data_IF_119403329247
#
_entry.id   IF_119403329247
#
_cell.length_a   1.000
_cell.length_b   1.000
_cell.length_c   1.000
_cell.angle_alpha   90.00
_cell.angle_beta   90.00
_cell.angle_gamma   90.00
#
_symmetry.space_group_name_H-M   'P 1'
#
loop_
_entity.id
_entity.type
_entity.pdbx_description
1 polymer ?
#
# COMPACT_ATOMS: atom_id res chain seq x y z
N UNK A 1 19.30 -31.42 5.60
CA UNK A 1 20.34 -30.21 6.23
C UNK A 1 19.38 -28.94 6.13
N UNK A 2 18.79 -28.95 7.07
CA UNK A 2 18.32 -27.52 7.39
C UNK A 2 19.55 -26.60 7.26
N UNK A 3 19.46 -25.86 6.12
CA UNK A 3 19.91 -24.55 6.16
C UNK A 3 19.69 -23.40 6.71
N UNK A 4 20.12 -23.12 7.71
CA UNK A 4 19.57 -21.57 8.32
C UNK A 4 19.66 -20.16 7.66
N UNK A 5 18.27 -20.41 7.57
CA UNK A 5 18.07 -18.65 7.15
C UNK A 5 18.15 -17.69 7.81
N UNK A 6 19.12 -16.66 7.41
CA UNK A 6 19.62 -15.56 8.32
C UNK A 6 19.06 -14.35 7.25
N UNK A 7 18.47 -13.41 7.64
CA UNK A 7 17.80 -12.44 7.31
C UNK A 7 19.10 -11.36 7.47
N UNK A 8 19.79 -10.40 6.72
CA UNK A 8 20.67 -9.39 7.48
C UNK A 8 19.85 -8.11 6.69
N UNK A 9 19.18 -6.84 7.25
CA UNK A 9 18.54 -5.68 6.83
C UNK A 9 19.49 -4.62 6.78
N UNK A 10 20.37 -3.70 5.68
CA UNK A 10 21.14 -2.72 5.36
C UNK A 10 20.10 -1.66 5.25
N UNK A 11 19.75 -0.49 5.98
CA UNK A 11 18.93 0.98 5.52
C UNK A 11 20.15 1.45 5.06
N UNK A 12 19.89 2.52 3.92
CA UNK A 12 20.39 3.38 3.43
C UNK A 12 19.67 4.90 3.42
N UNK A 13 18.43 4.70 3.53
CA UNK A 13 17.86 5.92 3.80
C UNK A 13 16.41 5.15 3.90
N UNK A 14 15.28 6.47 4.72
CA UNK A 14 14.16 5.83 5.28
C UNK A 14 13.21 5.42 4.21
N UNK A 15 13.14 5.76 2.96
CA UNK A 15 12.76 4.92 2.08
C UNK A 15 13.38 3.59 1.02
N UNK A 16 15.21 3.66 1.01
CA UNK A 16 15.72 2.62 0.22
C UNK A 16 16.45 1.97 1.06
N UNK A 17 15.97 0.58 1.25
CA UNK A 17 16.86 -0.69 2.02
C UNK A 17 17.57 -1.76 1.30
N UNK A 18 18.51 -2.56 1.73
CA UNK A 18 18.62 -3.78 1.34
C UNK A 18 18.31 -4.68 2.15
N UNK A 19 17.90 -5.71 1.39
CA UNK A 19 17.89 -7.25 2.44
C UNK A 19 18.42 -8.83 1.72
N UNK A 20 19.20 -8.44 2.85
CA UNK A 20 20.07 -9.96 2.43
C UNK A 20 19.47 -10.87 3.03
N UNK A 21 19.42 -12.43 2.03
CA UNK A 21 18.67 -13.35 2.66
C UNK A 21 19.94 -14.77 2.41
N UNK A 22 20.32 -14.82 3.49
CA UNK A 22 21.39 -15.97 3.59
C UNK A 22 20.34 -17.77 3.39
N UNK A 23 20.62 -18.26 2.84
CA UNK A 23 20.30 -20.12 2.70
C UNK A 23 19.02 -20.08 1.97
N UNK A 24 18.81 -18.83 1.00
CA UNK A 24 17.79 -19.12 0.10
C UNK A 24 17.55 -19.22 -1.08
N UNK A 25 16.81 -20.23 -1.71
CA UNK A 25 16.98 -20.31 -3.26
C UNK A 25 16.41 -19.31 -4.06
N UNK A 26 16.73 -18.90 -5.52
CA UNK A 26 16.73 -18.19 -6.28
C UNK A 26 14.92 -18.19 -6.27
N UNK A 27 14.19 -19.23 -6.25
CA UNK A 27 12.74 -19.50 -6.87
C UNK A 27 12.24 -18.94 -5.47
N UNK A 28 12.39 -19.36 -4.05
CA UNK A 28 12.22 -18.47 -3.02
C UNK A 28 12.00 -16.79 -3.12
N UNK A 29 13.46 -16.83 -3.49
CA UNK A 29 13.59 -14.97 -3.15
C UNK A 29 12.75 -14.28 -3.89
N UNK A 30 12.38 -15.07 -5.69
CA UNK A 30 11.89 -14.42 -6.33
C UNK A 30 10.55 -14.50 -5.79
N UNK A 31 10.05 -15.17 -5.12
CA UNK A 31 8.09 -15.58 -4.90
C UNK A 31 8.08 -14.39 -3.67
N UNK A 32 9.13 -14.07 -2.63
CA UNK A 32 9.15 -12.68 -1.94
C UNK A 32 9.15 -11.88 -2.12
N UNK A 33 10.20 -11.64 -3.73
CA UNK A 33 10.30 -10.47 -4.60
C UNK A 33 8.92 -10.17 -5.05
N UNK A 34 8.07 -11.04 -5.26
CA UNK A 34 6.78 -10.88 -6.44
C UNK A 34 5.47 -10.61 -5.28
N UNK A 35 5.78 -11.08 -3.92
CA UNK A 35 4.66 -11.03 -2.50
C UNK A 35 4.76 -9.29 -2.09
N UNK A 36 5.67 -8.78 -2.11
CA UNK A 36 6.46 -7.13 -1.77
C UNK A 36 6.03 -6.62 -2.69
N UNK A 37 5.99 -6.87 -4.21
CA UNK A 37 5.30 -6.31 -5.11
C UNK A 37 3.81 -6.09 -5.10
N UNK A 38 3.25 -7.32 -5.11
CA UNK A 38 1.64 -7.06 -5.28
C UNK A 38 0.83 -7.47 -4.07
N UNK A 39 1.34 -7.94 -2.96
CA UNK A 39 0.29 -9.10 -2.47
C UNK A 39 0.63 -7.86 -1.11
N UNK A 40 1.50 -7.16 -0.67
CA UNK A 40 1.81 -6.35 0.55
C UNK A 40 0.23 -5.63 0.73
N UNK A 41 -0.73 -5.47 1.90
CA UNK A 41 -1.66 -4.25 1.72
C UNK A 41 -1.50 -3.03 2.12
N UNK A 42 -2.12 -2.06 1.49
CA UNK A 42 -1.99 -0.83 1.55
C UNK A 42 -3.09 0.08 1.91
N UNK A 43 -3.40 1.08 2.57
CA UNK A 43 -4.58 1.99 2.62
C UNK A 43 -4.15 3.33 1.44
N UNK A 44 -5.35 3.50 0.83
CA UNK A 44 -5.58 4.68 0.15
C UNK A 44 -7.12 4.39 -0.31
N UNK A 45 -7.78 5.80 -1.17
CA UNK A 45 -8.79 6.48 -1.29
C UNK A 45 -9.63 5.39 -2.42
N UNK A 46 -10.39 5.01 -2.47
CA UNK A 46 -11.41 3.88 -2.97
C UNK A 46 -12.70 4.77 -3.81
N UNK A 47 -13.58 5.53 -2.77
CA UNK A 47 -14.40 6.25 -3.57
C UNK A 47 -14.24 7.29 -2.66
N UNK A 48 -14.45 8.78 -3.64
CA UNK A 48 -14.37 9.65 -4.00
C UNK A 48 -15.67 10.51 -3.85
N UNK A 49 -16.59 11.07 -3.31
CA UNK A 49 -17.49 12.24 -3.17
C UNK A 49 -17.46 13.12 -3.17
N UNK A 50 -17.24 14.28 -4.41
CA UNK A 50 -16.92 15.43 -4.99
C UNK A 50 -18.73 16.45 -4.73
N UNK A 51 -18.49 17.67 -3.34
CA UNK A 51 -19.52 18.46 -3.00
C UNK A 51 -19.39 19.24 -3.67
N UNK A 52 -18.24 19.78 -4.20
CA UNK A 52 -17.84 21.67 -4.72
C UNK A 52 -16.49 20.90 -5.26
N UNK A 53 -16.30 21.39 -6.50
CA UNK A 53 -15.06 21.72 -7.07
C UNK A 53 -15.32 22.97 -8.31
N UNK A 54 -14.67 23.71 -7.71
CA UNK A 54 -14.47 24.74 -8.75
C UNK A 54 -13.05 25.34 -9.58
N UNK A 55 -12.33 24.46 -9.05
CA UNK A 55 -10.72 24.05 -9.72
C UNK A 55 -10.61 24.02 -10.93
N UNK A 56 -10.01 24.36 -12.06
CA UNK A 56 -9.82 24.00 -13.91
C UNK A 56 -9.24 22.43 -13.63
N UNK A 57 -9.54 21.91 -12.74
CA UNK A 57 -9.26 19.89 -12.76
C UNK A 57 -10.53 19.46 -12.87
N UNK A 58 -10.78 18.82 -13.85
CA UNK A 58 -12.02 17.48 -14.52
C UNK A 58 -11.63 16.69 -12.91
N UNK A 59 -13.02 16.33 -12.60
CA UNK A 59 -13.17 15.55 -11.10
C UNK A 59 -12.78 14.60 -11.08
N UNK A 60 -12.61 13.70 -12.47
CA UNK A 60 -11.84 12.08 -12.47
C UNK A 60 -10.54 12.47 -12.46
N UNK A 61 -9.94 13.55 -12.73
CA UNK A 61 -8.52 13.88 -12.72
C UNK A 61 -8.16 13.97 -11.24
N UNK A 62 -8.97 14.88 -10.67
CA UNK A 62 -8.94 15.10 -9.47
C UNK A 62 -8.66 13.89 -8.58
N UNK A 63 -9.58 13.24 -9.08
CA UNK A 63 -9.71 11.61 -7.80
C UNK A 63 -9.48 10.86 -8.51
N UNK A 64 -8.37 10.36 -9.63
CA UNK A 64 -7.41 9.59 -9.66
C UNK A 64 -5.92 10.13 -9.13
N UNK A 65 -5.70 11.86 -9.16
CA UNK A 65 -4.54 11.96 -8.41
C UNK A 65 -4.85 12.04 -6.43
N UNK A 66 -5.98 11.62 -6.65
CA UNK A 66 -6.50 11.42 -4.72
C UNK A 66 -5.89 10.52 -4.57
N UNK A 67 -6.61 8.94 -5.49
CA UNK A 67 -6.77 7.73 -5.47
C UNK A 67 -5.23 7.16 -5.20
N UNK A 68 -4.49 7.59 -5.58
CA UNK A 68 -2.93 7.07 -6.00
C UNK A 68 -1.69 7.94 -4.42
N UNK A 69 -2.54 8.68 -3.73
CA UNK A 69 -1.97 9.17 -2.37
C UNK A 69 -2.31 7.99 -1.31
N UNK A 70 -0.49 7.27 -1.00
CA UNK A 70 -0.88 6.52 -0.07
C UNK A 70 -1.34 6.86 1.52
N UNK A 71 -2.15 6.29 2.05
CA UNK A 71 -2.34 7.11 3.63
C UNK A 71 -1.20 5.74 4.35
N UNK A 72 -1.24 6.77 5.66
CA UNK A 72 -0.76 5.49 6.39
C UNK A 72 -1.46 4.52 6.74
N UNK A 73 -0.67 3.24 6.96
CA UNK A 73 -1.36 2.06 6.72
C UNK A 73 -2.06 2.12 8.35
N UNK A 74 -3.45 1.65 8.16
CA UNK A 74 -4.43 1.18 9.10
C UNK A 74 -4.73 -0.49 9.06
N UNK A 75 -5.06 -1.50 9.71
CA UNK A 75 -4.87 -2.91 9.28
C UNK A 75 -6.69 -2.67 9.74
N UNK A 76 -7.83 -1.94 8.55
CA UNK A 76 -9.04 -2.63 8.18
C UNK A 76 -9.89 -4.00 8.05
N UNK A 77 -10.92 -4.28 8.23
CA UNK A 77 -11.04 -5.53 8.17
C UNK A 77 -12.11 -5.49 6.52
N UNK A 78 -11.17 -6.58 5.41
CA UNK A 78 -11.87 -6.48 4.21
C UNK A 78 -13.05 -7.13 3.96
N UNK A 79 -13.12 -8.24 4.91
CA UNK A 79 -14.84 -9.07 5.15
C UNK A 79 -15.47 -8.62 6.05
N UNK A 80 -16.30 -7.73 5.46
CA UNK A 80 -17.41 -6.98 6.49
C UNK A 80 -18.88 -7.47 5.81
N UNK A 81 -19.69 -7.63 6.49
CA UNK A 81 -20.98 -7.65 6.18
C UNK A 81 -22.08 -6.14 6.66
N UNK A 82 -21.84 -5.23 6.18
CA UNK A 82 -22.07 -4.07 6.20
C UNK A 82 -22.55 -3.76 4.99
N UNK A 83 -23.58 -2.82 4.47
CA UNK A 83 -24.37 -2.71 3.70
C UNK A 83 -23.26 -1.97 2.85
N UNK A 84 -22.80 -0.59 2.80
CA UNK A 84 -21.82 0.21 2.34
C UNK A 84 -20.46 0.67 3.12
N UNK A 85 -20.46 0.71 4.50
CA UNK A 85 -19.12 1.13 4.98
C UNK A 85 -19.55 1.09 6.49
N UNK A 86 -18.56 0.59 7.27
CA UNK A 86 -18.68 1.04 8.70
C UNK A 86 -16.78 1.08 9.34
N UNK A 87 -16.88 1.68 10.03
CA UNK A 87 -15.60 2.08 11.39
C UNK A 87 -14.48 1.25 11.12
N UNK A 88 -14.92 -0.41 11.14
CA UNK A 88 -13.90 -1.69 11.04
C UNK A 88 -13.31 -1.44 9.63
N UNK A 89 -14.20 -1.37 8.72
CA UNK A 89 -14.24 -1.96 7.28
C UNK A 89 -13.36 -0.38 5.93
N UNK A 90 -13.26 1.07 6.81
CA UNK A 90 -13.57 1.88 6.30
C UNK A 90 -13.22 3.39 6.78
N UNK A 91 -11.92 3.93 6.40
CA UNK A 91 -11.67 5.33 6.88
C UNK A 91 -12.41 6.54 6.32
N UNK A 92 -12.80 7.66 6.71
CA UNK A 92 -13.63 8.66 6.01
C UNK A 92 -12.53 9.84 5.92
N UNK A 93 -12.20 10.49 5.02
CA UNK A 93 -11.39 11.75 4.86
C UNK A 93 -12.12 12.47 4.34
N UNK A 94 -11.58 13.85 4.85
CA UNK A 94 -12.01 14.79 4.00
C UNK A 94 -11.50 15.61 3.80
N UNK A 95 -11.43 16.95 2.75
CA UNK A 95 -10.71 18.05 2.32
C UNK A 95 -11.88 18.96 2.02
N UNK A 96 -11.41 20.19 2.44
CA UNK A 96 -12.13 21.41 2.24
C UNK A 96 -11.04 22.62 1.87
N UNK A 97 -11.10 23.67 1.15
CA UNK A 97 -9.56 24.60 0.70
C UNK A 97 -10.31 25.31 -0.28
N UNK A 98 -9.92 26.82 -0.04
CA UNK A 98 -10.75 27.57 -0.87
C UNK A 98 -9.25 28.92 -1.00
N UNK A 99 -9.72 29.56 -1.76
CA UNK A 99 -9.05 30.51 -2.26
C UNK A 99 -7.75 30.35 -2.96
N UNK A 100 -6.94 31.36 -3.14
CA UNK A 100 -5.67 31.66 -3.84
C UNK A 100 -4.75 30.31 -3.20
N UNK A 101 -4.06 29.25 -3.45
CA UNK A 101 -3.61 28.32 -2.88
C UNK A 101 -3.44 26.89 -3.72
N UNK A 102 -2.32 26.16 -3.11
CA UNK A 102 -1.65 24.82 -3.47
C UNK A 102 -2.19 23.90 -2.09
N UNK A 103 -3.21 22.67 -3.20
CA UNK A 103 -3.82 21.90 -2.21
C UNK A 103 -3.13 20.70 -2.36
N UNK A 104 -2.45 20.29 -0.81
CA UNK A 104 -1.12 18.78 -0.92
C UNK A 104 -1.91 17.93 -0.17
N UNK A 105 -1.00 16.99 0.06
CA UNK A 105 -1.43 15.66 0.55
C UNK A 105 -2.07 16.04 1.83
N UNK A 106 -1.32 16.58 2.51
CA UNK A 106 -1.22 17.21 4.14
C UNK A 106 -2.40 18.12 4.78
N UNK A 107 -2.99 18.73 3.67
CA UNK A 107 -4.61 19.05 3.66
C UNK A 107 -5.71 18.20 3.40
N UNK A 108 -5.80 17.29 3.28
CA UNK A 108 -6.25 15.90 3.96
C UNK A 108 -6.48 15.63 5.30
N UNK A 109 -8.02 15.49 5.39
CA UNK A 109 -8.01 15.18 7.24
C UNK A 109 -8.78 14.12 7.36
N UNK A 110 -8.14 13.34 8.68
CA UNK A 110 -8.58 12.21 9.17
C UNK A 110 -8.79 12.20 10.39
N UNK A 111 -9.50 11.88 11.41
CA UNK A 111 -9.82 11.52 12.55
C UNK A 111 -9.04 10.51 13.14
N UNK A 112 -8.56 9.34 12.41
CA UNK A 112 -8.13 8.09 13.18
C UNK A 112 -6.64 7.79 12.35
N UNK A 113 -6.51 9.32 11.72
CA UNK A 113 -5.25 9.04 11.04
C UNK A 113 -4.51 10.25 10.78
N UNK A 114 -2.93 10.57 10.98
CA UNK A 114 -2.14 11.72 10.90
C UNK A 114 -1.86 11.48 9.26
N UNK A 115 -2.48 12.61 8.66
CA UNK A 115 -2.42 13.07 7.95
C UNK A 115 -1.01 14.27 7.37
N UNK A 116 -0.32 14.51 8.42
CA UNK A 116 0.55 16.02 8.59
C UNK A 116 1.44 15.26 7.52
N UNK A 117 2.36 14.14 7.41
CA UNK A 117 3.24 13.44 7.15
C UNK A 117 3.11 13.41 5.42
N UNK A 118 1.80 13.34 4.68
CA UNK A 118 1.47 13.54 3.29
C UNK A 118 2.30 14.52 2.75
N UNK A 119 2.66 13.96 1.53
CA UNK A 119 3.20 14.94 0.58
C UNK A 119 2.65 14.97 -1.03
N UNK A 120 3.06 15.74 -1.89
CA UNK A 120 2.53 15.85 -2.72
C UNK A 120 1.19 16.70 -3.34
N UNK A 121 1.72 17.60 -4.35
CA UNK A 121 0.46 18.23 -4.73
C UNK A 121 -0.19 17.69 -5.35
N UNK A 122 -1.78 18.24 -4.90
CA UNK A 122 -2.74 17.61 -5.92
C UNK A 122 -3.47 18.38 -7.09
N UNK A 123 -3.81 20.27 -6.96
CA UNK A 123 -4.01 21.04 -7.20
C UNK A 123 -4.15 22.15 -6.67
N UNK A 124 -4.16 23.45 -8.04
CA UNK A 124 -3.53 24.80 -7.39
C UNK A 124 -4.61 25.16 -7.30
N UNK A 125 -5.46 26.45 -6.96
CA UNK A 125 -6.75 26.80 -6.59
C UNK A 125 -6.28 28.17 -7.17
N UNK A 126 -6.64 28.90 -8.04
CA UNK A 126 -7.04 30.44 -8.26
C UNK A 126 -8.06 31.39 -6.85
N UNK A 127 -7.58 32.51 -7.58
CA UNK A 127 -8.78 33.17 -6.48
C UNK A 127 -10.19 32.86 -6.35
N UNK A 128 -11.01 32.70 -5.30
CA UNK A 128 -12.51 32.30 -5.63
C UNK A 128 -13.17 31.07 -5.83
N UNK A 129 -11.61 29.90 -6.53
CA UNK A 129 -11.80 28.92 -6.59
C UNK A 129 -11.83 27.80 -5.06
N UNK A 130 -12.36 26.95 -4.73
CA UNK A 130 -12.28 25.69 -3.79
C UNK A 130 -12.97 24.44 -3.67
N UNK A 131 -12.34 23.67 -3.04
CA UNK A 131 -12.76 21.99 -3.30
C UNK A 131 -13.52 21.38 -1.99
N UNK A 132 -14.75 20.81 -2.04
CA UNK A 132 -15.06 20.28 -0.85
C UNK A 132 -15.49 18.93 -1.18
N UNK A 133 -14.66 17.42 -0.90
CA UNK A 133 -14.90 16.48 -1.07
C UNK A 133 -14.41 15.73 0.21
N UNK A 134 -15.39 14.41 0.12
CA UNK A 134 -15.23 12.98 1.02
C UNK A 134 -14.55 12.13 0.22
N UNK A 135 -14.05 11.29 0.92
CA UNK A 135 -13.11 10.31 0.47
C UNK A 135 -13.48 9.11 1.67
N UNK A 136 -13.40 7.47 0.87
CA UNK A 136 -13.66 6.33 2.05
C UNK A 136 -12.37 5.80 1.54
N UNK A 137 -11.33 5.78 2.62
CA UNK A 137 -10.41 4.70 2.18
C UNK A 137 -10.54 3.53 2.68
N UNK A 138 -9.75 2.57 1.84
CA UNK A 138 -10.02 1.10 2.13
C UNK A 138 -8.70 0.63 2.37
N UNK A 139 -8.35 -0.61 2.66
CA UNK A 139 -7.39 -1.87 2.32
C UNK A 139 -7.46 -2.01 0.94
N UNK A 140 -6.46 -2.40 0.56
CA UNK A 140 -6.24 -3.11 -1.51
C UNK A 140 -4.99 -3.27 -1.16
N UNK A 141 -4.74 -4.50 -2.43
CA UNK A 141 -3.61 -4.90 -2.92
C UNK A 141 -3.05 -4.38 -4.28
N UNK A 142 -1.96 -4.02 -4.52
CA UNK A 142 -1.36 -3.91 -5.87
C UNK A 142 -2.01 -4.72 -7.08
N UNK A 143 -2.14 -5.86 -7.04
CA UNK A 143 -3.27 -6.86 -8.28
C UNK A 143 -4.28 -6.59 -8.31
N UNK A 144 -5.06 -5.39 -7.40
CA UNK A 144 -6.81 -4.87 -7.54
C UNK A 144 -6.03 -3.54 -8.14
N UNK A 145 -5.14 -2.34 -7.92
CA UNK A 145 -4.63 -1.05 -8.50
C UNK A 145 -3.41 -1.06 -7.90
N UNK A 146 -2.69 0.04 -9.28
CA UNK A 146 -1.29 0.59 -8.93
C UNK A 146 -1.25 1.43 -7.83
N UNK A 147 -2.63 1.98 -7.41
CA UNK A 147 -2.57 2.71 -5.88
C UNK A 147 -2.27 1.79 -4.39
N UNK A 148 -2.39 0.57 -4.83
CA UNK A 148 -2.25 -0.55 -3.49
C UNK A 148 -0.51 -0.52 -3.71
N UNK A 149 0.39 -0.19 -4.09
CA UNK A 149 1.91 -0.53 -4.25
C UNK A 149 2.62 0.00 -2.99
N UNK A 150 2.94 -0.68 -1.88
CA UNK A 150 3.25 -0.12 -1.34
C UNK A 150 4.98 -0.55 -0.83
N UNK A 151 5.19 -0.82 -2.13
CA UNK A 151 6.94 -0.94 -2.67
C UNK A 151 7.03 -0.30 -4.07
N UNK A 152 8.32 0.81 -3.84
CA UNK A 152 8.65 1.32 -5.98
C UNK A 152 8.93 0.08 -6.44
N UNK A 153 10.54 -0.16 -6.18
CA UNK A 153 11.07 -1.13 -6.69
C UNK A 153 11.45 -2.52 -5.82
N UNK A 154 11.62 -3.22 -6.42
CA UNK A 154 12.17 -4.51 -5.89
C UNK A 154 13.13 -5.51 -6.81
N UNK A 155 14.93 -5.14 -6.52
CA UNK A 155 15.58 -5.68 -7.49
C UNK A 155 16.22 -6.75 -6.75
N UNK A 156 17.58 -7.35 -7.92
CA UNK A 156 17.99 -8.65 -7.15
C UNK A 156 19.42 -8.02 -6.60
N UNK A 157 20.05 -8.60 -5.37
CA UNK A 157 21.30 -8.33 -5.71
C UNK A 157 21.91 -9.72 -6.02
N UNK A 158 22.91 -9.21 -6.86
CA UNK A 158 23.35 -10.51 -7.26
C UNK A 158 25.23 -9.93 -7.02
N UNK A 159 25.73 -11.04 -6.03
CA UNK A 159 27.34 -11.38 -5.73
C UNK A 159 27.97 -12.38 -6.20
N UNK A 160 29.25 -12.44 -6.75
CA UNK A 160 29.80 -13.89 -7.82
C UNK A 160 29.24 -14.29 -8.18
N UNK A 161 28.08 -14.13 -9.07
CA UNK A 161 27.00 -14.83 -10.31
C UNK A 161 26.11 -15.18 -9.18
N UNK A 162 26.12 -14.92 -8.15
CA UNK A 162 24.50 -15.66 -7.36
C UNK A 162 23.88 -14.61 -6.86
N UNK A 163 22.20 -14.42 -7.16
CA UNK A 163 21.43 -13.66 -6.27
C UNK A 163 21.44 -14.14 -4.56
N UNK A 164 21.97 -13.04 -4.01
CA UNK A 164 21.48 -13.16 -2.54
C UNK A 164 21.12 -12.61 -1.67
N UNK A 165 20.16 -11.30 -2.71
CA UNK A 165 19.13 -10.93 -1.45
C UNK A 165 18.13 -9.50 -2.80
N UNK A 166 17.79 -9.09 -2.39
CA UNK A 166 16.69 -7.75 -2.66
C UNK A 166 16.98 -6.55 -2.10
N UNK A 167 17.01 -5.17 -3.23
CA UNK A 167 17.10 -3.98 -3.04
C UNK A 167 15.71 -3.43 -3.40
N UNK A 168 15.41 -2.72 -2.03
CA UNK A 168 13.72 -2.80 -1.89
C UNK A 168 13.80 -0.87 -1.99
N UNK A 169 12.74 0.09 -2.34
CA UNK A 169 12.47 1.06 -2.18
C UNK A 169 11.12 1.26 -1.92
N UNK A 170 10.85 1.41 -0.69
CA UNK A 170 9.56 1.60 -0.04
C UNK A 170 8.58 2.86 -0.85
N UNK A 171 7.69 3.03 -0.85
CA UNK A 171 6.30 3.89 -1.00
C UNK A 171 5.42 3.79 0.19
N UNK A 172 5.44 3.19 0.88
CA UNK A 172 4.74 3.30 2.06
C UNK A 172 5.71 4.35 3.52
N UNK A 173 4.40 4.17 4.21
CA UNK A 173 4.45 5.22 5.70
C UNK A 173 5.63 4.17 6.50
N UNK A 174 5.08 2.99 6.34
CA UNK A 174 5.89 2.07 7.58
C UNK A 174 7.32 1.13 7.18
N UNK A 175 7.79 0.93 8.14
CA UNK A 175 9.15 0.61 8.10
C UNK A 175 9.44 -0.36 8.06
N UNK A 176 10.39 -1.04 7.07
CA UNK A 176 10.90 -2.54 5.98
C UNK A 176 10.32 -3.43 6.48
N UNK A 177 11.08 -3.92 8.09
CA UNK A 177 10.96 -4.96 8.82
C UNK A 177 9.06 -5.44 8.58
N UNK A 178 7.93 -4.71 8.56
CA UNK A 178 6.56 -4.61 8.33
C UNK A 178 6.21 -4.95 7.58
N UNK A 179 6.60 -4.76 6.30
CA UNK A 179 6.68 -4.64 4.93
C UNK A 179 6.82 -6.11 4.83
N UNK A 180 7.84 -6.46 5.25
CA UNK A 180 8.63 -7.41 4.84
C UNK A 180 8.03 -9.14 5.85
N UNK A 181 7.26 -8.76 7.33
CA UNK A 181 6.49 -9.36 7.62
C UNK A 181 4.98 -9.45 7.17
N UNK A 182 4.58 -8.82 6.73
CA UNK A 182 3.33 -8.84 5.82
C UNK A 182 3.37 -9.66 4.61
N UNK A 183 4.53 -9.33 3.70
CA UNK A 183 4.78 -10.21 2.65
C UNK A 183 4.59 -11.43 3.08
N UNK A 184 5.65 -12.01 4.71
CA UNK A 184 5.43 -13.27 4.45
C UNK A 184 3.91 -13.72 4.78
N UNK A 185 3.38 -12.76 6.17
CA UNK A 185 2.22 -13.60 6.83
C UNK A 185 1.24 -13.56 5.35
N UNK A 186 1.50 -12.87 4.50
CA UNK A 186 0.33 -12.93 3.14
C UNK A 186 0.78 -14.59 2.87
N UNK A 187 2.37 -14.37 2.64
CA UNK A 187 2.32 -15.67 1.58
C UNK A 187 2.12 -17.29 2.27
N UNK A 188 1.98 -17.23 3.78
CA UNK A 188 1.67 -17.99 4.42
C UNK A 188 0.39 -18.74 4.37
N UNK A 189 0.15 -17.50 4.44
CA UNK A 189 -1.75 -17.45 4.34
C UNK A 189 -2.35 -18.21 3.07
N UNK A 190 -1.76 -17.47 2.05
CA UNK A 190 -1.73 -18.10 0.32
C UNK A 190 -1.72 -19.82 0.82
N UNK A 191 -0.94 -20.24 1.15
CA UNK A 191 -0.11 -21.41 1.16
C UNK A 191 -1.39 -22.37 2.25
N UNK A 192 -1.14 -21.91 3.39
CA UNK A 192 -2.34 -22.64 4.17
C UNK A 192 -4.04 -22.52 3.26
N UNK A 193 -4.46 -21.91 2.61
CA UNK A 193 -5.41 -22.00 2.31
C UNK A 193 -5.07 -22.69 1.00
N UNK A 194 -4.21 -22.91 0.34
CA UNK A 194 -4.04 -23.92 -0.98
C UNK A 194 -3.75 -25.50 -0.09
N UNK A 195 -3.35 -25.26 0.78
CA UNK A 195 -3.26 -27.11 1.55
C UNK A 195 -4.68 -27.53 2.47
N UNK A 196 -5.65 -26.56 2.67
CA UNK A 196 -6.63 -26.73 3.02
C UNK A 196 -7.93 -27.20 1.78
N UNK A 197 -7.13 -26.50 0.72
CA UNK A 197 -7.95 -26.95 -0.68
C UNK A 197 -7.96 -28.33 -1.12
N UNK A 198 -6.63 -28.77 -0.93
CA UNK A 198 -6.25 -30.03 -1.55
C UNK A 198 -6.54 -31.04 -0.33
N UNK A 199 -6.35 -30.74 1.18
CA UNK A 199 -7.03 -32.03 1.94
C UNK A 199 -8.64 -31.93 1.98
N UNK A 200 -9.88 -31.11 1.32
CA UNK A 200 -10.91 -30.86 0.97
C UNK A 200 -11.27 -32.00 -0.31
N UNK A 201 -10.18 -32.10 -1.44
CA UNK A 201 -10.06 -32.76 -2.36
C UNK A 201 -9.79 -34.41 -2.21
N UNK A 202 -9.04 -34.43 -1.62
CA UNK A 202 -8.82 -35.83 -0.92
C UNK A 202 -9.68 -36.41 0.41
N UNK A 203 -10.47 -35.67 0.72
CA UNK A 203 -11.90 -36.27 1.31
C UNK A 203 -13.13 -37.24 0.34
N UNK A 204 -13.12 -36.40 -0.41
CA UNK A 204 -14.01 -36.83 -1.74
C UNK A 204 -13.96 -38.17 -2.50
N UNK A 205 -12.57 -38.74 -2.12
CA UNK A 205 -12.27 -39.94 -3.10
C UNK A 205 -12.36 -41.11 -2.05
#
# INVERSE_FOLDING_TARGET
MQQNLSLEIHSFSQSNHSVTVHGCTVPLLNTLRRCLLMDVPSLSLDLITIENNSSNMPNEMLCHRLGMIQLPFVKLKNDCDCMITCKDCSLTVYLDKKGMSDVNGNDLHCESLDTSCLKGLIVKLADKQSIKLKGIAKNGIAKEHSKFQAVNLVSFIKVNDQYKGLKIELADHREIHEILEWAIETFLTKIRRLQREIENVSGDL
#
